data_IF_107035404233
#
_entry.id   IF_107035404233
#
_cell.length_a   1.000
_cell.length_b   1.000
_cell.length_c   1.000
_cell.angle_alpha   90.00
_cell.angle_beta   90.00
_cell.angle_gamma   90.00
#
_symmetry.space_group_name_H-M   'P 1'
#
loop_
_entity.id
_entity.type
_entity.pdbx_description
1 polymer ?
#
# COMPACT_ATOMS: atom_id res chain seq x y z
N UNK A 1 102.43 39.51 -23.16
CA UNK A 1 101.90 39.58 -21.85
C UNK A 1 99.99 39.80 -21.98
N UNK A 2 99.37 38.61 -21.34
CA UNK A 2 98.22 38.52 -20.88
C UNK A 2 97.05 38.55 -22.30
N UNK A 3 96.76 37.19 -22.03
CA UNK A 3 95.36 36.70 -22.81
C UNK A 3 94.27 37.59 -21.39
N UNK A 4 93.09 37.63 -21.74
CA UNK A 4 91.90 37.00 -21.59
C UNK A 4 90.74 36.58 -22.04
N UNK A 5 90.35 35.40 -22.29
CA UNK A 5 88.86 34.90 -21.93
C UNK A 5 87.73 35.08 -22.49
N UNK A 6 87.24 34.64 -23.65
CA UNK A 6 86.23 33.27 -23.26
C UNK A 6 85.21 33.80 -23.07
N UNK A 7 84.59 34.82 -23.57
CA UNK A 7 83.35 35.04 -23.52
C UNK A 7 81.67 34.05 -24.07
N UNK A 8 81.98 33.71 -25.34
CA UNK A 8 81.13 33.21 -25.94
C UNK A 8 80.88 32.08 -25.57
N UNK A 9 81.54 31.07 -25.15
CA UNK A 9 81.66 29.73 -24.59
C UNK A 9 81.05 29.18 -23.25
N UNK A 10 80.82 30.42 -22.66
CA UNK A 10 80.48 30.09 -21.51
C UNK A 10 78.89 30.22 -21.23
N UNK A 11 78.56 31.03 -22.32
CA UNK A 11 76.90 31.54 -22.24
C UNK A 11 76.08 30.49 -22.88
N UNK A 12 76.89 29.61 -24.10
CA UNK A 12 76.11 28.32 -24.86
C UNK A 12 76.51 27.41 -23.81
N UNK A 13 76.92 27.27 -22.72
CA UNK A 13 77.01 25.70 -21.77
C UNK A 13 76.01 25.65 -20.78
N UNK A 14 75.36 27.55 -20.73
CA UNK A 14 74.53 27.89 -19.51
C UNK A 14 72.90 27.78 -20.35
N UNK A 15 72.92 28.18 -21.54
CA UNK A 15 71.55 27.86 -22.13
C UNK A 15 71.20 26.60 -22.45
N UNK A 16 72.26 25.47 -22.89
CA UNK A 16 72.01 24.22 -23.30
C UNK A 16 71.90 23.23 -21.57
N UNK A 17 72.04 23.96 -20.66
CA UNK A 17 71.64 23.04 -18.87
C UNK A 17 70.33 24.13 -18.51
N UNK A 18 69.71 24.61 -19.43
CA UNK A 18 68.53 25.05 -19.01
C UNK A 18 66.89 25.02 -19.78
N UNK A 19 67.74 24.08 -21.06
CA UNK A 19 66.92 23.13 -21.58
C UNK A 19 66.26 21.77 -20.88
N UNK A 20 67.43 21.39 -19.86
CA UNK A 20 67.26 19.92 -19.49
C UNK A 20 66.33 20.20 -17.68
N UNK A 21 65.60 20.97 -17.40
CA UNK A 21 65.04 21.79 -16.17
C UNK A 21 64.06 22.48 -16.67
N UNK A 22 63.28 21.69 -17.83
CA UNK A 22 62.09 21.75 -18.03
C UNK A 22 60.95 20.47 -18.12
N UNK A 23 60.22 20.22 -16.93
CA UNK A 23 59.60 18.76 -16.48
C UNK A 23 59.01 18.84 -17.91
N UNK A 24 59.05 17.86 -18.60
CA UNK A 24 58.61 16.88 -19.97
C UNK A 24 57.33 16.86 -19.31
N UNK A 25 56.56 16.87 -19.56
CA UNK A 25 54.95 16.76 -19.79
C UNK A 25 54.08 15.66 -19.02
N UNK A 26 54.84 15.64 -17.72
CA UNK A 26 54.00 14.75 -16.71
C UNK A 26 52.79 14.11 -17.53
N UNK A 27 52.40 13.34 -18.08
CA UNK A 27 51.07 12.57 -18.58
C UNK A 27 50.99 11.80 -17.08
N UNK A 28 50.58 12.32 -15.96
CA UNK A 28 50.11 11.69 -14.89
C UNK A 28 48.92 11.83 -14.86
N UNK A 29 48.13 12.91 -15.72
CA UNK A 29 46.63 13.18 -15.36
C UNK A 29 45.76 12.03 -16.20
N UNK A 30 46.52 10.94 -16.81
CA UNK A 30 45.42 10.10 -17.73
C UNK A 30 44.70 9.30 -16.79
N UNK A 31 43.69 9.64 -16.10
CA UNK A 31 42.51 9.47 -15.25
C UNK A 31 41.69 7.41 -16.05
N UNK A 32 42.74 6.72 -16.03
CA UNK A 32 42.48 5.36 -16.71
C UNK A 32 41.09 5.34 -15.57
N UNK A 33 39.77 5.10 -15.73
CA UNK A 33 38.78 4.66 -15.32
C UNK A 33 39.22 3.60 -15.02
N UNK A 34 38.70 3.29 -13.43
CA UNK A 34 39.33 2.41 -12.56
C UNK A 34 38.07 1.47 -12.64
N UNK A 35 38.66 -0.44 -13.03
CA UNK A 35 38.02 -1.72 -13.05
C UNK A 35 37.19 -1.53 -12.54
N UNK A 36 36.59 -1.11 -11.15
CA UNK A 36 35.35 -1.41 -10.94
C UNK A 36 34.18 -0.44 -11.51
N UNK A 37 33.38 -1.77 -12.26
CA UNK A 37 32.02 -1.80 -13.01
C UNK A 37 30.99 -0.98 -12.26
N UNK A 38 31.10 0.41 -12.80
CA UNK A 38 30.22 0.97 -12.52
C UNK A 38 28.59 0.56 -12.93
N UNK A 39 27.58 0.14 -12.29
CA UNK A 39 26.27 -0.29 -12.91
C UNK A 39 25.32 1.20 -12.74
N UNK A 40 24.70 2.04 -13.81
CA UNK A 40 23.89 2.78 -13.71
C UNK A 40 22.52 2.18 -13.51
N UNK A 41 21.94 2.57 -11.86
CA UNK A 41 20.69 2.39 -11.36
C UNK A 41 19.78 3.11 -12.59
N UNK A 42 19.22 1.77 -12.52
CA UNK A 42 17.14 2.82 -13.70
C UNK A 42 16.91 3.77 -12.80
N UNK A 43 16.20 4.44 -13.39
CA UNK A 43 15.49 5.69 -12.52
C UNK A 43 14.37 4.66 -12.09
N UNK A 44 13.41 4.60 -10.84
CA UNK A 44 12.82 4.24 -10.32
C UNK A 44 11.49 5.55 -10.31
N UNK A 45 10.46 5.73 -11.08
CA UNK A 45 9.36 7.00 -11.08
C UNK A 45 8.45 6.00 -9.95
N UNK A 46 8.60 6.58 -9.02
CA UNK A 46 7.02 6.52 -7.98
C UNK A 46 6.34 7.55 -8.04
N UNK A 47 5.14 7.19 -8.61
CA UNK A 47 4.15 7.85 -8.60
C UNK A 47 3.02 7.41 -7.69
N UNK A 48 2.38 8.51 -7.45
CA UNK A 48 1.44 8.71 -5.69
C UNK A 48 0.35 7.76 -6.31
N UNK A 49 0.20 6.88 -6.14
CA UNK A 49 -1.37 6.34 -5.58
C UNK A 49 -2.08 7.26 -5.27
N UNK A 50 -2.80 7.75 -6.29
CA UNK A 50 -3.94 8.54 -5.16
C UNK A 50 -5.12 7.82 -5.10
N UNK A 51 -4.71 7.22 -3.51
CA UNK A 51 -5.81 6.16 -3.23
C UNK A 51 -6.63 7.54 -2.68
N UNK A 52 -7.86 7.74 -3.22
CA UNK A 52 -8.91 8.53 -2.28
C UNK A 52 -8.78 8.27 -0.97
N UNK A 53 -9.07 8.92 0.16
CA UNK A 53 -8.50 8.55 1.43
C UNK A 53 -10.06 8.31 1.98
N UNK A 54 -10.25 7.21 1.83
CA UNK A 54 -11.90 6.27 2.15
C UNK A 54 -11.97 6.83 3.84
N UNK A 55 -13.24 7.71 3.54
CA UNK A 55 -13.35 8.65 4.55
C UNK A 55 -13.32 7.13 5.47
N UNK A 56 -12.49 7.06 6.99
CA UNK A 56 -12.72 6.02 7.53
C UNK A 56 -13.65 6.14 8.88
N UNK A 57 -14.80 5.15 8.78
CA UNK A 57 -15.97 5.23 9.96
C UNK A 57 -15.52 5.44 11.21
N UNK A 58 -16.11 6.22 11.84
CA UNK A 58 -15.97 6.30 13.13
C UNK A 58 -16.39 5.25 14.21
N UNK A 59 -16.53 4.29 13.21
CA UNK A 59 -17.08 3.10 14.14
C UNK A 59 -16.83 1.93 12.85
N UNK A 60 -16.51 1.06 13.68
CA UNK A 60 -15.56 -0.74 12.47
C UNK A 60 -17.27 -1.05 11.89
N UNK A 61 -16.83 -1.00 10.26
CA UNK A 61 -17.86 -1.53 9.95
C UNK A 61 -16.99 -2.77 8.93
N UNK A 62 -18.00 -3.66 8.88
CA UNK A 62 -17.74 -4.90 8.32
C UNK A 62 -19.36 -5.19 6.93
N UNK A 63 -18.06 -5.61 6.07
CA UNK A 63 -18.87 -5.72 4.39
C UNK A 63 -18.43 -6.91 4.03
N UNK A 64 -19.51 -8.10 3.81
CA UNK A 64 -19.12 -8.94 3.04
C UNK A 64 -19.82 -8.48 1.47
N UNK A 65 -19.22 -8.36 0.47
CA UNK A 65 -19.62 -8.72 -0.79
C UNK A 65 -20.36 -9.66 -1.25
N UNK A 66 -20.78 -10.05 -2.91
CA UNK A 66 -22.06 -10.93 -3.49
C UNK A 66 -20.32 -11.99 -3.61
N UNK A 67 -19.19 -11.99 -3.97
CA UNK A 67 -18.37 -12.82 -4.29
C UNK A 67 -18.05 -14.00 -2.42
N UNK A 68 -17.59 -12.68 -2.11
CA UNK A 68 -17.50 -13.44 -0.39
C UNK A 68 -18.82 -13.97 0.20
N UNK A 69 -20.01 -13.72 0.27
CA UNK A 69 -21.37 -14.44 0.38
C UNK A 69 -21.50 -15.85 -0.24
N UNK A 70 -20.80 -16.23 -1.72
CA UNK A 70 -20.82 -17.03 -2.41
C UNK A 70 -19.73 -17.99 -1.86
N UNK A 71 -18.50 -17.59 -1.19
CA UNK A 71 -17.63 -18.52 -0.74
C UNK A 71 -18.15 -18.99 0.29
N UNK A 72 -18.84 -18.15 1.40
CA UNK A 72 -19.53 -18.53 2.40
C UNK A 72 -20.24 -20.09 2.77
N UNK A 73 -20.51 -20.43 1.17
CA UNK A 73 -21.64 -21.63 0.97
C UNK A 73 -22.61 -21.45 2.17
N UNK A 74 -23.18 -20.31 3.16
CA UNK A 74 -24.22 -20.15 3.44
C UNK A 74 -25.84 -20.74 2.96
N UNK A 75 -26.65 -21.56 3.69
CA UNK A 75 -28.15 -21.57 2.38
C UNK A 75 -28.60 -20.61 3.39
N UNK A 76 -28.82 -19.79 4.03
CA UNK A 76 -29.49 -18.89 4.72
C UNK A 76 -29.18 -17.64 5.03
N UNK A 77 -29.85 -16.42 4.89
CA UNK A 77 -28.99 -14.96 4.90
C UNK A 77 -28.97 -15.07 6.37
N UNK A 78 -29.25 -16.09 7.88
CA UNK A 78 -29.22 -16.35 9.18
C UNK A 78 -27.82 -16.74 9.16
N UNK A 79 -27.08 -17.57 8.31
CA UNK A 79 -25.93 -17.91 8.34
C UNK A 79 -24.83 -17.37 8.07
N UNK A 80 -24.99 -16.37 7.23
CA UNK A 80 -24.27 -15.77 6.79
C UNK A 80 -23.94 -14.36 7.69
N UNK A 81 -24.89 -14.07 8.08
CA UNK A 81 -25.17 -12.75 9.35
C UNK A 81 -24.24 -13.58 11.11
N UNK A 82 -24.04 -14.93 11.24
CA UNK A 82 -23.31 -15.24 12.11
C UNK A 82 -21.77 -14.82 11.95
N UNK A 83 -21.36 -14.96 10.65
CA UNK A 83 -20.34 -14.52 10.37
C UNK A 83 -19.43 -12.98 10.59
N UNK A 84 -20.46 -12.10 11.19
CA UNK A 84 -19.91 -10.91 11.34
C UNK A 84 -19.23 -11.38 12.93
N UNK A 85 -18.45 -10.15 13.40
CA UNK A 85 -17.97 -10.17 14.29
C UNK A 85 -19.28 -9.49 15.62
N UNK A 86 -19.02 -9.76 16.69
CA UNK A 86 -20.19 -9.61 17.84
C UNK A 86 -21.75 -9.68 17.56
N UNK A 87 -22.02 -10.49 16.52
CA UNK A 87 -23.40 -10.59 16.11
C UNK A 87 -24.05 -12.27 16.70
N UNK A 88 -24.86 -12.44 16.78
CA UNK A 88 -25.03 -14.14 16.74
C UNK A 88 -26.77 -13.81 16.61
N UNK A 89 -27.01 -14.86 15.81
CA UNK A 89 -28.24 -15.43 15.95
C UNK A 89 -29.06 -15.80 16.41
N UNK A 90 -30.26 -15.35 16.96
CA UNK A 90 -31.30 -16.51 17.56
C UNK A 90 -32.28 -16.93 16.79
N UNK A 91 -32.13 -18.69 16.80
CA UNK A 91 -33.27 -18.98 15.90
C UNK A 91 -34.38 -19.66 16.96
N UNK A 92 -35.44 -19.46 16.31
CA UNK A 92 -36.74 -19.89 17.22
C UNK A 92 -38.00 -20.75 16.82
N UNK A 93 -37.62 -21.69 16.02
CA UNK A 93 -38.45 -22.86 15.41
C UNK A 93 -37.20 -23.61 14.39
N UNK A 94 -36.02 -23.03 14.18
CA UNK A 94 -35.45 -23.57 12.50
C UNK A 94 -35.79 -23.30 11.24
N UNK A 95 -35.97 -24.52 10.72
CA UNK A 95 -35.56 -24.43 8.97
C UNK A 95 -37.30 -23.62 8.92
N UNK A 96 -37.21 -22.24 8.02
CA UNK A 96 -38.41 -21.34 8.15
C UNK A 96 -38.68 -20.91 9.41
N UNK A 97 -38.44 -21.31 10.96
CA UNK A 97 -38.71 -20.27 11.99
C UNK A 97 -38.31 -19.08 12.11
N UNK A 98 -38.78 -18.40 12.76
CA UNK A 98 -38.54 -17.08 13.27
C UNK A 98 -37.03 -16.77 13.74
N UNK A 99 -35.86 -15.74 12.53
CA UNK A 99 -34.71 -16.05 13.27
C UNK A 99 -34.71 -14.71 12.92
N UNK A 100 -33.90 -13.47 14.40
CA UNK A 100 -33.65 -12.43 14.95
C UNK A 100 -31.99 -12.34 15.04
N UNK A 101 -31.45 -11.61 15.03
CA UNK A 101 -29.83 -10.98 15.40
C UNK A 101 -29.77 -10.04 16.50
N UNK A 102 -28.80 -10.18 17.42
CA UNK A 102 -28.32 -9.98 18.41
C UNK A 102 -26.57 -9.81 18.12
N UNK A 103 -26.75 -8.16 18.32
CA UNK A 103 -24.91 -7.11 18.25
C UNK A 103 -24.81 -7.14 19.66
N UNK A 104 -23.27 -7.13 19.97
CA UNK A 104 -22.73 -7.18 21.24
C UNK A 104 -23.68 -7.14 22.37
N UNK A 105 -24.44 -8.48 22.83
CA UNK A 105 -24.83 -8.37 23.30
C UNK A 105 -26.77 -7.87 23.77
N UNK A 106 -27.04 -7.30 22.60
CA UNK A 106 -28.24 -5.67 22.15
C UNK A 106 -29.16 -6.94 21.53
N UNK A 107 -30.55 -7.02 21.97
CA UNK A 107 -31.16 -7.72 21.34
C UNK A 107 -31.49 -7.15 20.12
N UNK A 108 -32.54 -8.15 19.30
CA UNK A 108 -33.42 -7.76 17.98
C UNK A 108 -34.10 -6.45 18.39
N UNK A 109 -34.93 -6.18 19.41
CA UNK A 109 -35.66 -4.62 19.60
C UNK A 109 -34.88 -3.41 19.22
N UNK A 110 -33.33 -3.71 19.61
CA UNK A 110 -32.05 -2.82 20.32
C UNK A 110 -31.19 -2.80 18.43
N UNK A 111 -31.50 -3.54 17.46
CA UNK A 111 -30.44 -3.73 16.67
C UNK A 111 -31.61 -3.50 15.47
N UNK A 112 -31.24 -2.27 14.25
CA UNK A 112 -31.95 -2.02 13.31
C UNK A 112 -31.84 -2.90 12.09
N UNK A 113 -32.65 -3.42 11.53
CA UNK A 113 -32.06 -3.54 10.08
C UNK A 113 -32.56 -3.11 9.24
N UNK A 114 -31.61 -2.65 8.01
CA UNK A 114 -31.98 -2.12 6.60
C UNK A 114 -31.87 -3.00 5.48
N UNK A 115 -33.07 -2.42 4.85
CA UNK A 115 -32.77 -3.47 3.31
C UNK A 115 -32.69 -1.93 2.19
N UNK A 116 -31.94 -1.93 1.35
CA UNK A 116 -31.77 -1.01 0.05
C UNK A 116 -32.14 0.45 0.98
N UNK A 117 -31.83 0.62 1.68
CA UNK A 117 -31.70 1.63 2.72
C UNK A 117 -32.87 2.42 4.05
N UNK A 118 -33.52 1.41 3.51
CA UNK A 118 -35.43 1.49 4.46
C UNK A 118 -34.55 0.48 5.54
N UNK A 119 -34.86 1.32 6.96
CA UNK A 119 -35.03 0.53 7.94
C UNK A 119 -36.29 0.31 8.25
N UNK A 120 -36.00 -1.77 8.81
CA UNK A 120 -37.50 -2.38 8.61
C UNK A 120 -37.23 -2.06 10.06
N UNK A 121 -39.26 -2.33 9.94
CA UNK A 121 -39.97 -2.05 11.53
C UNK A 121 -40.59 -3.32 11.61
N UNK A 122 -41.14 -3.75 12.78
CA UNK A 122 -42.29 -4.47 13.41
C UNK A 122 -43.13 -4.03 14.58
N UNK A 123 -44.09 -3.23 14.18
CA UNK A 123 -44.50 -2.20 15.16
C UNK A 123 -45.04 -3.34 16.57
N UNK A 124 -45.63 -4.90 16.46
CA UNK A 124 -46.22 -5.25 17.65
C UNK A 124 -44.87 -6.01 18.19
N UNK A 125 -43.49 -6.62 17.82
CA UNK A 125 -42.58 -6.77 18.96
C UNK A 125 -41.75 -5.76 18.71
N UNK A 126 -41.27 -5.19 17.60
CA UNK A 126 -40.11 -4.39 17.41
C UNK A 126 -38.57 -5.28 16.80
N UNK A 127 -38.98 -6.37 16.61
CA UNK A 127 -37.76 -7.81 16.03
C UNK A 127 -38.08 -8.13 14.53
N UNK A 128 -36.88 -7.75 14.22
CA UNK A 128 -36.89 -8.08 12.61
C UNK A 128 -36.84 -9.49 12.55
N UNK A 129 -37.35 -10.62 11.69
CA UNK A 129 -37.14 -11.70 11.15
C UNK A 129 -36.33 -11.35 10.07
N UNK A 130 -34.92 -11.80 10.30
CA UNK A 130 -33.93 -12.25 9.04
C UNK A 130 -34.13 -13.54 8.30
N UNK A 131 -34.73 -14.00 8.78
CA UNK A 131 -35.13 -15.66 8.03
C UNK A 131 -36.19 -15.45 6.66
N UNK A 132 -36.81 -14.48 6.68
CA UNK A 132 -37.70 -14.41 5.12
C UNK A 132 -36.97 -13.68 4.08
N UNK A 133 -35.48 -13.76 4.69
CA UNK A 133 -34.88 -12.47 3.23
C UNK A 133 -33.92 -13.89 2.72
N UNK A 134 -34.06 -13.85 1.34
CA UNK A 134 -33.12 -15.05 0.70
C UNK A 134 -31.83 -14.15 0.46
N UNK A 135 -30.72 -15.20 0.46
CA UNK A 135 -29.28 -14.77 0.51
C UNK A 135 -29.38 -14.79 -0.92
N UNK A 136 -29.61 -15.20 -1.76
CA UNK A 136 -29.51 -15.03 -3.96
C UNK A 136 -29.55 -13.61 -4.30
N UNK A 137 -30.87 -12.82 -3.75
CA UNK A 137 -31.28 -11.24 -3.75
C UNK A 137 -30.52 -10.52 -2.77
N UNK A 138 -29.22 -10.99 -2.52
CA UNK A 138 -28.17 -9.73 -2.10
C UNK A 138 -26.94 -9.99 -2.58
N UNK A 139 -26.92 -8.59 -2.78
CA UNK A 139 -25.80 -8.25 -3.33
C UNK A 139 -24.59 -7.78 -2.58
N UNK A 140 -25.49 -7.16 -1.25
CA UNK A 140 -24.03 -6.93 -0.22
C UNK A 140 -24.98 -6.63 1.13
N UNK A 141 -23.81 -7.32 2.22
CA UNK A 141 -24.18 -7.44 3.47
C UNK A 141 -23.36 -6.92 4.09
N UNK A 142 -23.97 -5.81 5.15
CA UNK A 142 -23.22 -4.84 5.91
C UNK A 142 -23.45 -4.65 7.26
N UNK A 143 -22.62 -4.73 8.29
CA UNK A 143 -22.89 -4.23 9.38
C UNK A 143 -22.22 -2.84 10.06
N UNK A 144 -22.50 -1.86 10.62
CA UNK A 144 -22.53 -0.45 10.63
C UNK A 144 -22.47 0.09 12.34
#
# INVERSE_FOLDING_TARGET
MNKPQTSAQTNLKGILCTCMLIPVSAYAQNRTIDTTRVYPLSEVIVSERYQSHEVRAAAPVQVFSEEQLNRLNAFQLSDAVKHFTGVTVKDYGGIGGLKTVSLRSLGAEHTAVGYDGITLSNMQTGQIDIGRFSLENIAQLSLS
#
